data_IF_616371148495
#
_entry.id   IF_616371148495
#
_cell.length_a   1.000
_cell.length_b   1.000
_cell.length_c   1.000
_cell.angle_alpha   90.00
_cell.angle_beta   90.00
_cell.angle_gamma   90.00
#
_symmetry.space_group_name_H-M   'P 1'
#
loop_
_entity.id
_entity.type
_entity.pdbx_description
1 polymer ?
#
# COMPACT_ATOMS: atom_id res chain seq x y z
N UNK A 1 -10.48 -7.94 22.56
CA UNK A 1 -10.44 -7.35 20.83
C UNK A 1 -10.69 -5.85 21.48
N UNK A 2 -11.74 -5.73 22.09
CA UNK A 2 -11.71 -4.35 22.17
C UNK A 2 -10.44 -3.30 22.76
N UNK A 3 -9.53 -3.54 23.36
CA UNK A 3 -8.45 -3.21 24.23
C UNK A 3 -7.70 -3.13 22.95
N UNK A 4 -7.99 -3.00 21.96
CA UNK A 4 -6.75 -2.39 20.72
C UNK A 4 -7.30 -0.96 20.20
N UNK A 5 -8.79 -0.86 20.42
CA UNK A 5 -9.43 0.93 20.03
C UNK A 5 -8.24 1.88 21.02
N UNK A 6 -8.37 1.31 22.16
CA UNK A 6 -7.61 2.52 22.93
C UNK A 6 -5.95 2.73 22.59
N UNK A 7 -5.14 1.49 22.20
CA UNK A 7 -4.14 1.76 21.82
C UNK A 7 -4.38 3.02 20.58
N UNK A 8 -4.86 2.49 19.66
CA UNK A 8 -5.44 3.44 18.06
C UNK A 8 -5.58 5.20 18.91
N UNK A 9 -6.49 5.08 19.84
CA UNK A 9 -6.50 6.43 20.75
C UNK A 9 -5.12 7.23 21.19
N UNK A 10 -3.78 6.65 21.64
CA UNK A 10 -3.23 6.70 22.08
C UNK A 10 -2.04 7.55 20.88
N UNK A 11 -2.20 7.10 19.98
CA UNK A 11 -0.79 7.76 18.77
C UNK A 11 -1.59 8.92 18.28
N UNK A 12 -1.31 10.01 18.17
CA UNK A 12 -1.28 11.32 17.22
C UNK A 12 -1.59 11.28 16.63
N UNK A 13 -0.47 10.36 15.75
CA UNK A 13 -0.12 10.13 14.18
C UNK A 13 -1.82 9.44 13.56
N UNK A 14 -2.40 8.67 14.00
CA UNK A 14 -3.28 7.59 13.42
C UNK A 14 -4.11 8.50 13.82
N UNK A 15 -4.71 10.14 14.43
CA UNK A 15 -5.91 10.54 14.01
C UNK A 15 -5.45 11.29 12.67
N UNK A 16 -4.51 11.72 12.87
CA UNK A 16 -3.97 12.57 11.02
C UNK A 16 -4.19 11.49 10.00
N UNK A 17 -4.01 9.97 9.91
CA UNK A 17 -3.88 8.87 9.30
C UNK A 17 -5.54 8.39 8.83
N UNK A 18 -6.52 9.12 9.98
CA UNK A 18 -7.71 8.57 9.70
C UNK A 18 -8.40 9.74 8.90
N UNK A 19 -8.22 10.91 9.27
CA UNK A 19 -8.64 12.12 8.54
C UNK A 19 -8.50 12.26 6.95
N UNK A 20 -6.88 11.37 6.88
CA UNK A 20 -6.72 11.51 5.37
C UNK A 20 -7.54 10.46 4.71
N UNK A 21 -7.34 9.35 5.43
CA UNK A 21 -8.54 8.13 5.27
C UNK A 21 -9.93 8.38 5.04
N UNK A 22 -10.52 9.01 5.15
CA UNK A 22 -11.93 9.70 5.44
C UNK A 22 -12.10 10.37 4.06
N UNK A 23 -11.10 11.12 4.13
CA UNK A 23 -11.41 12.44 2.78
C UNK A 23 -11.05 11.64 1.95
N UNK A 24 -10.59 10.53 1.35
CA UNK A 24 -10.16 9.41 0.01
C UNK A 24 -11.10 8.47 -0.20
N UNK A 25 -12.08 8.46 0.81
CA UNK A 25 -12.43 6.97 0.95
C UNK A 25 -13.43 6.84 -0.81
N UNK A 26 -13.99 8.41 -0.95
CA UNK A 26 -14.90 8.10 -1.80
C UNK A 26 -13.73 8.05 -3.55
N UNK A 27 -12.22 8.24 -3.46
CA UNK A 27 -11.64 7.60 -4.36
C UNK A 27 -11.08 6.11 -4.34
N UNK A 28 -11.02 5.95 -3.07
CA UNK A 28 -10.61 4.22 -3.05
C UNK A 28 -11.65 3.34 -3.16
N UNK A 29 -13.23 3.71 -2.91
CA UNK A 29 -14.40 2.69 -3.73
C UNK A 29 -14.49 2.68 -4.84
N UNK A 30 -14.09 4.14 -5.90
CA UNK A 30 -14.17 3.83 -7.31
C UNK A 30 -13.05 2.96 -7.66
N UNK A 31 -11.95 3.12 -7.12
CA UNK A 31 -10.71 2.08 -7.50
C UNK A 31 -11.18 0.40 -7.53
N UNK A 32 -11.84 -0.07 -6.16
CA UNK A 32 -12.43 -0.96 -5.46
C UNK A 32 -13.78 -1.69 -6.78
N UNK A 33 -14.59 -0.66 -6.96
CA UNK A 33 -15.45 -1.10 -8.03
C UNK A 33 -14.68 -1.64 -9.33
N UNK A 34 -13.64 -0.96 -9.57
CA UNK A 34 -13.28 -1.40 -10.89
C UNK A 34 -12.74 -2.75 -10.76
N UNK A 35 -11.60 -3.05 -9.44
CA UNK A 35 -11.23 -4.42 -9.32
C UNK A 35 -11.97 -4.95 -9.12
N UNK A 36 -13.00 -4.67 -8.24
CA UNK A 36 -14.12 -6.58 -8.39
C UNK A 36 -14.55 -6.16 -9.75
N UNK A 37 -14.86 -5.92 -10.57
CA UNK A 37 -15.24 -6.21 -12.10
C UNK A 37 -14.23 -6.83 -13.01
N UNK A 38 -13.02 -6.61 -13.14
CA UNK A 38 -11.75 -7.42 -13.43
C UNK A 38 -11.56 -8.32 -12.99
N UNK A 39 -11.60 -8.67 -11.36
CA UNK A 39 -11.94 -10.35 -10.88
C UNK A 39 -12.51 -10.61 -11.05
N UNK A 40 -13.79 -10.19 -11.58
CA UNK A 40 -15.31 -11.21 -11.82
C UNK A 40 -15.14 -11.61 -13.64
N UNK A 41 -14.37 -11.03 -14.08
CA UNK A 41 -14.03 -11.22 -15.16
C UNK A 41 -13.24 -12.49 -15.33
N UNK A 42 -12.11 -12.53 -14.89
CA UNK A 42 -11.03 -12.88 -14.87
C UNK A 42 -11.29 -14.32 -14.27
N UNK A 43 -12.10 -14.48 -13.09
CA UNK A 43 -12.74 -15.20 -12.40
C UNK A 43 -13.60 -16.16 -12.98
N UNK A 44 -14.49 -15.53 -13.75
CA UNK A 44 -14.95 -16.61 -14.72
C UNK A 44 -14.34 -17.07 -15.86
N UNK A 45 -13.29 -16.74 -16.40
CA UNK A 45 -12.37 -17.09 -17.64
C UNK A 45 -12.28 -18.45 -16.82
N UNK A 46 -10.92 -18.26 -15.57
CA UNK A 46 -10.37 -19.45 -14.76
C UNK A 46 -11.44 -20.70 -14.43
N UNK A 47 -12.74 -20.07 -14.02
CA UNK A 47 -14.07 -21.19 -13.86
C UNK A 47 -14.14 -21.90 -14.65
N UNK A 48 -14.60 -21.23 -16.22
CA UNK A 48 -14.51 -21.98 -17.59
C UNK A 48 -13.22 -22.76 -17.79
N UNK A 49 -12.15 -22.50 -17.56
CA UNK A 49 -10.87 -23.44 -18.37
C UNK A 49 -10.76 -24.53 -17.24
N UNK A 50 -11.33 -24.52 -15.86
CA UNK A 50 -11.20 -25.67 -15.34
C UNK A 50 -12.12 -26.16 -15.00
N UNK A 51 -13.63 -25.69 -15.32
CA UNK A 51 -15.21 -26.69 -15.71
C UNK A 51 -14.64 -28.05 -15.96
N UNK A 52 -14.23 -28.40 -16.75
CA UNK A 52 -13.66 -29.95 -17.50
C UNK A 52 -12.42 -30.63 -16.77
N UNK A 53 -12.00 -30.08 -16.19
CA UNK A 53 -11.00 -31.03 -15.13
C UNK A 53 -11.00 -31.38 -13.53
N UNK A 54 -12.37 -31.10 -13.29
CA UNK A 54 -12.64 -31.86 -11.69
C UNK A 54 -12.18 -32.29 -11.59
N UNK A 55 -10.41 -32.77 -10.70
CA UNK A 55 -10.10 -33.53 -9.55
C UNK A 55 -10.56 -33.71 -8.54
N UNK A 56 -11.28 -34.44 -8.21
CA UNK A 56 -11.99 -34.58 -6.46
C UNK A 56 -11.07 -33.68 -5.41
N UNK A 57 -9.94 -33.21 -5.69
CA UNK A 57 -9.14 -32.27 -5.16
C UNK A 57 -9.27 -31.05 -5.35
N UNK A 58 -10.11 -30.16 -6.17
CA UNK A 58 -10.41 -28.76 -6.49
C UNK A 58 -11.46 -28.17 -6.21
N UNK A 59 -11.83 -27.96 -4.92
CA UNK A 59 -13.09 -27.26 -4.26
C UNK A 59 -12.76 -26.05 -4.83
N UNK A 60 -12.11 -25.53 -5.42
CA UNK A 60 -11.90 -23.78 -5.79
C UNK A 60 -13.03 -23.14 -6.88
N UNK A 61 -13.83 -24.47 -7.72
CA UNK A 61 -14.48 -23.76 -8.62
C UNK A 61 -15.78 -24.29 -8.39
N UNK A 62 -16.69 -24.10 -7.09
CA UNK A 62 -17.93 -24.80 -7.35
C UNK A 62 -19.03 -23.92 -7.54
N UNK A 63 -18.41 -22.44 -7.25
CA UNK A 63 -19.15 -21.32 -7.88
C UNK A 63 -18.69 -20.03 -8.36
N UNK A 64 -18.99 -19.51 -9.48
CA UNK A 64 -18.45 -18.42 -9.72
C UNK A 64 -17.83 -17.24 -9.33
N UNK A 65 -18.72 -17.03 -8.13
CA UNK A 65 -18.60 -15.94 -6.87
C UNK A 65 -17.10 -16.35 -6.45
N UNK A 66 -17.23 -18.12 -6.08
CA UNK A 66 -16.01 -18.48 -5.26
C UNK A 66 -14.58 -18.03 -5.83
N UNK A 67 -14.98 -18.87 -7.24
CA UNK A 67 -13.74 -18.38 -7.93
C UNK A 67 -13.07 -16.94 -8.15
N UNK A 68 -14.15 -16.19 -8.21
CA UNK A 68 -13.86 -14.73 -8.37
C UNK A 68 -12.56 -14.20 -7.20
N UNK A 69 -13.71 -14.35 -6.13
CA UNK A 69 -13.05 -14.31 -4.90
C UNK A 69 -11.64 -14.86 -4.97
N UNK A 70 -11.13 -16.03 -4.85
CA UNK A 70 -10.10 -17.14 -4.70
C UNK A 70 -9.27 -15.87 -5.57
N UNK A 71 -9.66 -15.38 -6.71
CA UNK A 71 -8.58 -14.66 -7.66
C UNK A 71 -8.25 -13.18 -7.30
N UNK A 72 -9.16 -12.63 -6.74
CA UNK A 72 -8.99 -11.82 -5.70
C UNK A 72 -8.06 -11.39 -4.78
N UNK A 73 -8.06 -12.76 -3.98
CA UNK A 73 -7.44 -13.02 -2.91
C UNK A 73 -6.00 -12.70 -3.17
N UNK A 74 -6.01 -14.03 -4.28
CA UNK A 74 -4.31 -14.26 -4.67
C UNK A 74 -3.79 -12.62 -5.54
N UNK A 75 -4.87 -12.00 -6.01
CA UNK A 75 -3.88 -11.01 -6.65
C UNK A 75 -3.70 -9.50 -5.95
N UNK A 76 -4.51 -9.55 -4.69
CA UNK A 76 -4.34 -8.60 -3.66
C UNK A 76 -3.21 -9.13 -2.36
N UNK A 77 -3.85 -9.99 -1.71
CA UNK A 77 -3.15 -10.57 -0.88
C UNK A 77 -1.99 -11.73 -1.28
N UNK A 78 -1.86 -12.12 -1.89
CA UNK A 78 -0.69 -13.09 -2.45
C UNK A 78 -0.69 -14.32 -1.95
N UNK A 79 -2.39 -14.08 -1.23
CA UNK A 79 -2.76 -15.87 -0.47
C UNK A 79 -3.64 -16.29 -1.00
N UNK A 80 -3.58 -17.57 -1.52
CA UNK A 80 -4.35 -18.52 -1.99
C UNK A 80 -4.02 -19.69 -2.52
N UNK A 81 -3.41 -20.37 -2.20
CA UNK A 81 -2.53 -21.30 -2.55
C UNK A 81 -2.74 -22.97 -2.05
N UNK A 82 -4.31 -22.93 -1.65
CA UNK A 82 -5.02 -24.22 -1.06
C UNK A 82 -5.42 -24.63 -2.07
N UNK A 83 -5.72 -24.67 -3.30
CA UNK A 83 -6.77 -24.95 -4.24
C UNK A 83 -5.86 -24.49 -5.56
N UNK A 84 -4.73 -24.79 -6.42
CA UNK A 84 -4.21 -24.02 -7.49
C UNK A 84 -5.19 -24.63 -8.67
N UNK A 85 -5.54 -24.17 -9.53
CA UNK A 85 -5.49 -24.70 -10.92
C UNK A 85 -5.00 -25.90 -11.54
N UNK A 86 -5.11 -26.68 -12.21
CA UNK A 86 -4.43 -27.84 -12.47
C UNK A 86 -4.38 -27.59 -14.18
N UNK A 87 -5.49 -27.05 -14.48
CA UNK A 87 -5.22 -26.90 -15.88
C UNK A 87 -4.11 -25.91 -16.29
N UNK A 88 -2.91 -26.38 -17.55
CA UNK A 88 -1.60 -25.21 -17.72
C UNK A 88 -2.42 -24.15 -18.84
N UNK A 89 -3.72 -23.96 -19.02
CA UNK A 89 -4.14 -22.73 -19.80
C UNK A 89 -5.09 -21.60 -18.52
N UNK A 90 -5.20 -22.44 -17.01
CA UNK A 90 -5.86 -21.87 -15.85
C UNK A 90 -4.75 -21.17 -15.06
N UNK A 91 -3.73 -21.80 -15.03
CA UNK A 91 -2.18 -21.45 -14.54
C UNK A 91 -2.06 -20.34 -15.33
N UNK A 92 -1.65 -20.69 -16.68
CA UNK A 92 -0.88 -18.71 -17.15
C UNK A 92 -2.13 -17.77 -17.15
N UNK A 93 -3.47 -18.04 -17.35
CA UNK A 93 -4.24 -17.18 -17.15
C UNK A 93 -4.24 -16.28 -15.34
N UNK A 94 -3.99 -17.03 -14.51
CA UNK A 94 -3.53 -16.72 -13.05
C UNK A 94 -2.04 -15.81 -13.19
N UNK A 95 -1.46 -16.08 -13.83
CA UNK A 95 0.02 -15.40 -13.62
C UNK A 95 -0.57 -13.47 -14.64
N UNK A 96 -1.13 -13.60 -15.24
CA UNK A 96 -1.40 -12.37 -15.77
C UNK A 96 -2.11 -11.95 -14.92
N UNK A 97 -3.65 -12.68 -14.06
CA UNK A 97 -4.46 -11.56 -13.40
C UNK A 97 -3.29 -11.47 -12.11
N UNK A 98 -2.34 -12.20 -11.65
CA UNK A 98 -1.20 -11.51 -10.89
C UNK A 98 -0.66 -10.04 -10.74
N UNK A 99 -0.52 -10.26 -12.09
CA UNK A 99 0.27 -8.88 -12.74
C UNK A 99 -0.98 -7.97 -12.92
N UNK A 100 -1.89 -8.06 -13.17
CA UNK A 100 -2.63 -6.59 -13.53
C UNK A 100 -3.30 -6.32 -11.75
N UNK A 101 -3.45 -7.05 -11.09
CA UNK A 101 -3.84 -6.97 -9.76
C UNK A 101 -2.78 -6.02 -9.30
N UNK A 102 -1.32 -6.35 -8.99
CA UNK A 102 -0.35 -5.60 -8.34
C UNK A 102 -0.32 -3.80 -9.06
N UNK A 103 -1.10 -3.75 -10.18
CA UNK A 103 -0.92 -2.40 -11.01
C UNK A 103 -1.89 -1.85 -10.23
N UNK A 104 -3.31 -2.86 -9.81
CA UNK A 104 -4.73 -2.14 -9.67
C UNK A 104 -4.49 -1.71 -7.84
N UNK A 105 -3.42 -2.67 -7.12
CA UNK A 105 -3.25 -2.02 -5.68
C UNK A 105 -2.31 -1.12 -5.80
N UNK A 106 -1.84 -0.75 -6.55
CA UNK A 106 -0.91 0.40 -6.57
C UNK A 106 -1.43 1.91 -6.83
N UNK A 107 -2.92 1.89 -7.21
CA UNK A 107 -3.64 2.94 -7.25
C UNK A 107 -4.21 3.93 -6.86
N UNK A 108 -4.84 2.66 -5.71
CA UNK A 108 -5.42 3.87 -4.81
C UNK A 108 -4.31 3.30 -3.25
N UNK A 109 -3.09 2.91 -3.40
CA UNK A 109 -2.33 3.09 -2.25
C UNK A 109 -1.09 4.63 -2.85
N UNK A 110 -1.52 5.41 -4.19
CA UNK A 110 -1.17 6.44 -4.42
C UNK A 110 -1.61 7.44 -4.15
N UNK A 111 -2.97 7.09 -4.03
CA UNK A 111 -4.12 8.03 -3.33
C UNK A 111 -3.92 8.09 -2.23
N UNK A 112 -4.21 7.39 -1.38
CA UNK A 112 -4.03 7.66 -0.23
C UNK A 112 -2.45 8.38 0.26
N UNK A 113 -1.66 7.95 -0.39
CA UNK A 113 0.18 8.44 -0.26
C UNK A 113 -0.15 10.18 -0.41
N UNK A 114 -0.59 10.43 -1.58
CA UNK A 114 -0.88 12.14 -2.39
C UNK A 114 -1.14 12.44 -1.23
N UNK A 115 -2.94 12.29 -0.07
CA UNK A 115 -3.55 12.70 0.95
C UNK A 115 -3.40 12.62 1.82
N UNK A 116 -2.21 11.75 2.12
CA UNK A 116 -1.39 11.64 3.47
C UNK A 116 -0.35 13.10 3.63
N UNK A 117 0.38 13.67 2.41
CA UNK A 117 1.01 14.60 2.77
C UNK A 117 0.47 16.01 3.06
N UNK A 118 -0.59 15.71 2.21
CA UNK A 118 -1.53 17.46 2.69
C UNK A 118 -1.77 17.29 3.82
N UNK A 119 -2.16 16.19 4.69
CA UNK A 119 -2.71 16.38 6.05
C UNK A 119 -1.54 16.21 6.93
N UNK A 120 -0.31 15.73 6.57
CA UNK A 120 0.74 15.86 7.56
C UNK A 120 1.20 17.45 7.51
N UNK A 121 1.12 17.94 6.53
CA UNK A 121 1.83 19.11 6.38
C UNK A 121 1.38 20.33 7.15
N UNK A 122 -0.43 20.37 7.25
CA UNK A 122 -0.51 20.99 8.34
C UNK A 122 -0.47 20.65 9.78
N UNK A 123 -0.39 19.58 10.17
CA UNK A 123 0.07 19.56 11.22
C UNK A 123 1.50 20.34 11.74
N UNK A 124 2.38 19.98 10.72
CA UNK A 124 3.77 20.35 11.13
C UNK A 124 3.85 21.84 11.83
N UNK A 125 2.60 22.98 11.26
CA UNK A 125 2.91 24.22 11.51
C UNK A 125 1.87 24.74 13.21
N UNK A 126 1.91 23.25 13.97
CA UNK A 126 1.40 23.58 15.21
C UNK A 126 2.65 23.31 16.38
N UNK A 127 3.41 24.38 16.64
CA UNK A 127 4.51 24.70 17.71
C UNK A 127 4.43 24.16 19.13
N UNK A 128 3.00 23.44 19.80
CA UNK A 128 2.65 22.88 20.79
C UNK A 128 2.84 21.48 20.70
N UNK A 129 3.28 20.58 19.58
CA UNK A 129 3.02 19.00 19.48
C UNK A 129 4.59 18.86 19.35
N UNK A 130 5.74 19.42 19.27
CA UNK A 130 6.85 19.54 19.46
C UNK A 130 7.14 18.92 20.94
N UNK A 131 6.50 19.52 22.23
CA UNK A 131 6.79 19.38 23.26
C UNK A 131 6.65 18.18 24.01
N UNK A 132 5.34 17.18 22.97
CA UNK A 132 5.57 15.50 23.61
C UNK A 132 6.49 14.48 23.21
N UNK A 133 6.53 15.06 21.47
CA UNK A 133 7.53 14.03 21.02
C UNK A 133 9.15 13.78 21.19
N UNK A 134 9.84 14.85 21.85
CA UNK A 134 11.10 15.40 22.14
C UNK A 134 11.53 14.45 23.97
N UNK A 135 10.71 13.61 24.31
CA UNK A 135 10.68 12.82 25.53
C UNK A 135 11.35 11.95 25.27
N UNK A 136 11.51 10.94 24.25
CA UNK A 136 12.32 9.74 24.01
C UNK A 136 12.52 9.91 23.03
N UNK A 137 14.47 9.45 23.05
CA UNK A 137 14.95 8.74 21.56
C UNK A 137 15.57 9.93 20.68
N UNK A 138 16.96 10.10 21.01
CA UNK A 138 17.44 10.01 20.13
C UNK A 138 17.19 11.02 18.89
N UNK A 139 18.06 11.89 18.60
CA UNK A 139 18.07 13.14 17.30
C UNK A 139 18.86 12.43 15.92
N UNK A 140 17.49 11.73 15.20
CA UNK A 140 18.22 11.30 13.84
C UNK A 140 17.80 12.52 13.07
N UNK A 141 18.29 13.82 12.89
CA UNK A 141 17.98 14.58 12.11
C UNK A 141 17.78 14.56 10.33
N UNK A 142 16.30 13.98 10.00
CA UNK A 142 16.24 14.05 8.95
C UNK A 142 15.89 14.99 8.12
N UNK A 143 16.79 15.89 7.69
CA UNK A 143 16.94 16.90 6.66
C UNK A 143 15.64 16.90 5.55
N UNK A 144 14.44 17.13 5.47
CA UNK A 144 13.29 16.67 4.31
C UNK A 144 13.75 17.74 3.33
N UNK A 145 14.30 17.22 2.22
CA UNK A 145 14.80 18.35 1.45
C UNK A 145 13.47 18.48 0.67
N UNK A 146 13.15 19.88 0.63
CA UNK A 146 11.80 20.83 0.05
C UNK A 146 12.07 21.27 -1.45
N UNK A 147 12.01 20.62 -2.52
CA UNK A 147 12.28 20.93 -3.68
C UNK A 147 11.08 22.97 -3.82
N UNK A 148 11.86 24.08 -3.60
CA UNK A 148 11.22 25.05 -3.87
C UNK A 148 11.66 26.33 -3.32
N UNK A 149 12.86 26.81 -2.83
CA UNK A 149 13.40 27.90 -2.97
C UNK A 149 14.71 28.71 -3.33
N UNK A 150 14.85 29.21 -4.79
CA UNK A 150 16.69 29.43 -4.57
C UNK A 150 16.76 30.43 -4.06
N UNK A 151 17.32 29.86 -3.46
CA UNK A 151 18.71 30.78 -2.33
C UNK A 151 20.03 29.96 -2.40
N UNK A 152 21.32 30.36 -3.07
CA UNK A 152 22.38 29.99 -2.59
C UNK A 152 22.72 29.94 -1.48
N UNK A 153 23.75 29.03 -0.87
CA UNK A 153 24.48 29.40 0.31
C UNK A 153 25.83 29.18 0.60
N UNK A 154 26.21 31.18 0.42
CA UNK A 154 27.09 31.73 0.41
C UNK A 154 28.38 30.38 1.38
N UNK A 155 29.00 30.08 0.22
CA UNK A 155 30.32 29.64 0.96
C UNK A 155 31.55 30.40 1.43
N UNK A 156 31.79 31.15 2.62
CA UNK A 156 32.46 31.88 3.09
C UNK A 156 32.36 31.27 4.72
N UNK A 157 33.77 30.29 5.32
CA UNK A 157 34.29 30.55 6.57
C UNK A 157 33.84 29.69 7.26
N UNK A 158 34.68 28.89 7.19
CA UNK A 158 34.82 27.46 8.78
C UNK A 158 35.41 26.40 8.31
N UNK A 159 36.55 26.33 8.70
CA UNK A 159 37.19 25.00 9.42
C UNK A 159 37.10 23.96 10.16
N UNK A 160 36.42 23.12 10.31
CA UNK A 160 37.03 21.67 11.24
C UNK A 160 36.33 20.43 10.45
N UNK A 161 37.52 19.69 11.05
CA UNK A 161 37.35 18.64 10.98
C UNK A 161 36.31 17.43 11.37
N UNK A 162 35.44 17.00 10.94
CA UNK A 162 34.81 15.78 10.99
C UNK A 162 34.27 14.99 9.93
N UNK A 163 34.57 13.73 9.52
CA UNK A 163 33.91 12.82 9.05
C UNK A 163 32.50 12.89 7.95
N UNK A 164 32.79 12.83 6.48
CA UNK A 164 32.17 12.82 5.55
C UNK A 164 31.95 10.96 5.68
N UNK A 165 30.74 10.85 5.77
CA UNK A 165 30.16 9.21 5.43
C UNK A 165 29.46 9.31 4.34
N UNK A 166 29.96 9.84 3.19
CA UNK A 166 29.50 9.38 1.76
C UNK A 166 29.42 7.88 1.69
N UNK A 167 27.95 7.36 1.68
CA UNK A 167 27.80 6.07 1.11
C UNK A 167 27.50 6.05 -0.03
N UNK A 168 27.97 6.19 -0.82
CA UNK A 168 27.98 5.56 -2.31
C UNK A 168 27.79 4.75 -2.52
N UNK A 169 26.59 3.76 -2.68
CA UNK A 169 26.11 3.01 -2.99
C UNK A 169 26.46 2.82 -4.86
N UNK A 170 27.67 1.72 -5.08
CA UNK A 170 27.70 0.94 -6.27
C UNK A 170 26.88 -0.23 -6.37
N UNK A 171 26.40 -0.34 -7.68
CA UNK A 171 25.69 -1.85 -8.18
C UNK A 171 26.73 -2.57 -8.25
#
# INVERSE_FOLDING_TARGET
MLMLIRFSAYYSGTAVLGKALVNSFSAILVTLFFAMVVTLIVGSFVYYFEKGYQTTEAPCCENVLYSSFFIFLIAVAGAGEDDPPSTTTGKFVVVVAIQLGIFFVAMPLAVIGANFIHVSASVSIIPGLRSGVLGSTGTFEFTVWRPGHQGLPDFRGGMNSSVQGCIIFPL
#
